data_IF_659616416885
#
_entry.id   IF_659616416885
#
_cell.length_a   1.000
_cell.length_b   1.000
_cell.length_c   1.000
_cell.angle_alpha   90.00
_cell.angle_beta   90.00
_cell.angle_gamma   90.00
#
_symmetry.space_group_name_H-M   'P 1'
#
loop_
_entity.id
_entity.type
_entity.pdbx_description
1 polymer ?
#
# COMPACT_ATOMS: atom_id res chain seq x y z
N UNK A 1 -12.79 -38.62 1.04
CA UNK A 1 -11.29 -39.59 2.11
C UNK A 1 -10.25 -39.59 0.59
N UNK A 2 -10.94 -39.64 -0.32
CA UNK A 2 -10.09 -40.61 -1.85
C UNK A 2 -9.21 -39.66 -2.12
N UNK A 3 -9.08 -37.86 -2.04
CA UNK A 3 -7.75 -37.15 -2.04
C UNK A 3 -6.46 -37.13 -1.33
N UNK A 4 -6.71 -37.89 -0.42
CA UNK A 4 -5.78 -37.79 0.42
C UNK A 4 -4.95 -38.95 0.37
N UNK A 5 -5.57 -40.48 -0.06
CA UNK A 5 -4.68 -41.54 -0.33
C UNK A 5 -4.15 -41.59 -1.92
N UNK A 6 -4.18 -40.68 -2.63
CA UNK A 6 -3.89 -40.29 -4.04
C UNK A 6 -2.32 -39.84 -4.01
N UNK A 7 -2.30 -38.79 -2.66
CA UNK A 7 -0.95 -37.62 -2.60
C UNK A 7 0.11 -39.18 -1.80
N UNK A 8 -0.43 -39.71 -1.28
CA UNK A 8 0.73 -40.94 -0.50
C UNK A 8 1.54 -41.72 -1.48
N UNK A 9 0.78 -41.71 -2.33
CA UNK A 9 0.79 -43.40 -3.48
C UNK A 9 2.03 -42.41 -4.77
N UNK A 10 2.08 -41.56 -4.86
CA UNK A 10 2.65 -40.55 -6.28
C UNK A 10 4.34 -39.91 -6.37
N UNK A 11 4.97 -40.38 -5.19
CA UNK A 11 6.50 -39.98 -5.20
C UNK A 11 6.75 -41.27 -4.03
N UNK A 12 7.77 -41.93 -4.92
CA UNK A 12 8.61 -43.04 -4.59
C UNK A 12 9.63 -42.27 -3.23
N UNK A 13 8.85 -43.25 -2.42
CA UNK A 13 10.22 -42.95 -1.00
C UNK A 13 11.29 -43.79 -1.50
N UNK A 14 11.76 -42.46 -2.30
CA UNK A 14 13.45 -42.65 -1.99
C UNK A 14 14.09 -41.55 -0.91
N UNK A 15 14.71 -42.08 -0.08
CA UNK A 15 14.92 -42.07 1.10
C UNK A 15 16.31 -40.82 1.68
N UNK A 16 16.30 -39.94 0.46
CA UNK A 16 16.51 -38.37 0.07
C UNK A 16 15.52 -37.43 -0.12
N UNK A 17 14.12 -37.63 0.30
CA UNK A 17 13.63 -35.85 0.41
C UNK A 17 13.89 -35.73 2.00
N UNK A 18 14.82 -34.90 1.84
CA UNK A 18 14.89 -34.09 2.80
C UNK A 18 14.27 -32.35 2.45
N UNK A 19 12.81 -32.26 2.92
CA UNK A 19 11.89 -31.48 2.72
C UNK A 19 12.80 -30.28 3.08
N UNK A 20 13.25 -29.30 2.90
CA UNK A 20 13.98 -28.55 3.63
C UNK A 20 13.28 -27.66 4.64
N UNK A 21 13.26 -28.08 5.77
CA UNK A 21 12.79 -27.76 7.11
C UNK A 21 13.03 -26.12 7.30
N UNK A 22 12.30 -24.76 6.83
CA UNK A 22 12.43 -23.64 7.40
C UNK A 22 12.70 -23.19 8.46
N UNK A 23 13.80 -22.71 9.24
CA UNK A 23 14.19 -22.68 10.59
C UNK A 23 13.99 -20.85 10.97
N UNK A 24 13.80 -20.65 11.13
CA UNK A 24 14.14 -18.94 12.36
C UNK A 24 15.51 -18.87 11.75
N UNK A 25 16.31 -18.99 11.89
CA UNK A 25 17.47 -18.69 11.15
C UNK A 25 17.82 -18.17 9.63
N UNK A 26 17.07 -19.01 8.68
CA UNK A 26 16.82 -18.69 7.84
C UNK A 26 16.06 -17.70 7.46
N UNK A 27 14.91 -17.53 8.18
CA UNK A 27 14.08 -16.19 7.99
C UNK A 27 15.00 -14.47 8.67
N UNK A 28 15.76 -14.76 9.64
CA UNK A 28 17.10 -14.05 9.98
C UNK A 28 17.88 -13.85 8.83
N UNK A 29 18.44 -14.55 8.38
CA UNK A 29 19.37 -14.72 7.13
C UNK A 29 18.79 -14.01 6.03
N UNK A 30 17.06 -13.23 5.85
CA UNK A 30 16.70 -13.15 4.72
C UNK A 30 15.97 -11.70 5.05
N UNK A 31 16.34 -11.37 6.55
CA UNK A 31 16.03 -10.10 7.16
C UNK A 31 17.22 -9.46 7.01
N UNK A 32 18.83 -10.33 6.67
CA UNK A 32 19.81 -9.04 6.84
C UNK A 32 20.02 -8.69 5.18
N UNK A 33 18.96 -8.73 3.99
CA UNK A 33 18.99 -8.22 2.82
C UNK A 33 17.74 -6.45 3.04
N UNK A 34 16.90 -6.53 3.68
CA UNK A 34 16.53 -5.68 4.49
C UNK A 34 17.23 -4.30 5.07
N UNK A 35 18.12 -4.82 6.08
CA UNK A 35 19.45 -4.30 6.69
C UNK A 35 20.34 -3.71 5.58
N UNK A 36 20.68 -4.20 4.66
CA UNK A 36 21.48 -4.12 3.55
C UNK A 36 21.51 -2.62 2.65
N UNK A 37 19.63 -2.80 2.08
CA UNK A 37 18.70 -2.09 1.68
C UNK A 37 18.92 -0.79 2.72
N UNK A 38 18.52 -0.70 3.97
CA UNK A 38 18.20 0.49 5.09
C UNK A 38 19.86 1.11 4.86
N UNK A 39 20.59 0.30 4.87
CA UNK A 39 22.07 0.98 4.51
C UNK A 39 22.57 1.68 3.43
N UNK A 40 22.53 1.06 2.60
CA UNK A 40 21.85 1.77 1.44
C UNK A 40 21.18 2.88 1.31
N UNK A 41 20.37 3.44 1.51
CA UNK A 41 18.90 3.86 1.61
C UNK A 41 19.72 5.48 2.55
N UNK A 42 21.09 4.79 3.43
CA UNK A 42 21.46 5.95 4.25
C UNK A 42 22.52 5.93 3.78
N UNK A 43 23.39 5.75 2.97
CA UNK A 43 24.18 6.04 2.41
C UNK A 43 24.03 6.87 0.72
N UNK A 44 23.14 6.73 0.53
CA UNK A 44 22.25 7.68 -0.72
C UNK A 44 21.33 8.59 -0.51
N UNK A 45 21.28 9.09 0.97
CA UNK A 45 20.36 10.20 1.63
C UNK A 45 19.09 9.74 1.40
N UNK A 46 18.34 8.65 1.29
CA UNK A 46 16.78 8.60 0.44
C UNK A 46 16.08 8.87 2.00
N UNK A 47 16.24 8.71 2.99
CA UNK A 47 15.70 9.28 4.27
C UNK A 47 14.50 7.72 4.36
N UNK A 48 14.80 6.83 3.14
CA UNK A 48 13.25 5.69 3.61
C UNK A 48 14.11 4.20 4.30
N UNK A 49 15.09 4.15 4.73
CA UNK A 49 15.82 3.03 5.51
C UNK A 49 15.10 2.66 6.78
N UNK A 50 14.54 3.55 7.59
CA UNK A 50 13.84 3.43 8.74
C UNK A 50 12.26 3.20 8.34
N UNK A 51 11.86 3.26 7.62
CA UNK A 51 10.41 3.05 7.21
C UNK A 51 10.53 1.65 6.57
N UNK A 52 11.48 0.90 6.03
CA UNK A 52 11.62 -0.41 5.15
C UNK A 52 11.90 -1.45 6.51
N UNK A 53 12.72 -0.82 7.67
CA UNK A 53 12.93 -2.00 9.01
C UNK A 53 11.63 -2.22 9.41
N UNK A 54 10.99 -0.82 10.02
CA UNK A 54 9.72 -0.93 10.59
C UNK A 54 8.65 -1.76 9.68
N UNK A 55 8.60 -1.90 8.16
CA UNK A 55 8.01 -2.46 7.34
C UNK A 55 8.21 -4.02 7.40
N UNK A 56 9.64 -4.40 7.44
CA UNK A 56 9.62 -5.66 7.17
C UNK A 56 9.42 -6.67 9.01
N UNK A 57 9.66 -5.63 10.10
CA UNK A 57 9.36 -6.27 11.19
C UNK A 57 7.87 -6.15 11.44
N UNK A 58 6.90 -5.40 10.95
CA UNK A 58 5.59 -5.76 10.85
C UNK A 58 4.96 -6.85 9.98
N UNK A 59 5.42 -7.27 9.19
CA UNK A 59 5.64 -8.14 8.27
C UNK A 59 5.91 -9.33 8.99
N UNK A 60 6.96 -9.40 9.27
CA UNK A 60 7.20 -10.93 10.45
C UNK A 60 5.73 -10.98 11.27
N UNK A 61 5.38 -10.12 11.89
CA UNK A 61 5.28 -9.81 13.06
C UNK A 61 3.28 -10.76 12.42
N UNK A 62 3.44 -9.80 11.36
CA UNK A 62 1.75 -9.85 10.85
C UNK A 62 1.33 -11.48 10.21
N UNK A 63 2.42 -11.74 9.63
CA UNK A 63 2.54 -13.35 8.95
C UNK A 63 3.00 -14.50 10.46
N UNK A 64 3.10 -14.36 10.95
CA UNK A 64 3.21 -15.11 12.37
C UNK A 64 1.98 -14.97 12.81
N UNK A 65 1.03 -13.88 13.12
CA UNK A 65 -0.11 -13.96 13.36
C UNK A 65 -1.29 -14.36 12.65
N UNK A 66 -1.23 -14.31 10.92
CA UNK A 66 -1.46 -14.65 10.36
C UNK A 66 -1.88 -16.38 10.67
N UNK A 67 -0.56 -16.95 10.11
CA UNK A 67 0.01 -18.71 10.83
C UNK A 67 -0.64 -18.77 11.37
N UNK A 68 -1.53 -18.38 12.84
CA UNK A 68 -1.77 -18.93 13.85
C UNK A 68 -3.36 -19.01 14.06
N UNK A 69 -3.62 -17.47 13.10
CA UNK A 69 -5.18 -17.37 13.19
C UNK A 69 -5.51 -18.16 11.89
N UNK A 70 -5.38 -18.73 10.82
CA UNK A 70 -5.73 -19.61 9.66
C UNK A 70 -6.29 -20.90 9.93
N UNK A 71 -4.82 -21.63 10.88
CA UNK A 71 -5.28 -22.39 11.13
C UNK A 71 -6.96 -23.17 11.72
N UNK A 72 -6.51 -21.97 12.69
CA UNK A 72 -8.04 -21.79 14.18
C UNK A 72 -9.17 -21.99 13.05
N UNK A 73 -8.89 -21.12 11.94
CA UNK A 73 -10.48 -21.09 10.83
C UNK A 73 -10.34 -22.47 9.71
N UNK A 74 -9.38 -22.59 9.26
CA UNK A 74 -9.82 -23.64 8.78
C UNK A 74 -10.33 -25.36 9.63
N UNK A 75 -9.81 -25.12 10.60
CA UNK A 75 -10.76 -26.31 11.20
C UNK A 75 -11.62 -25.86 11.91
N UNK A 76 -12.42 -24.74 11.86
CA UNK A 76 -13.71 -24.57 11.89
C UNK A 76 -14.72 -24.91 11.07
N UNK A 77 -14.72 -24.66 10.06
CA UNK A 77 -15.53 -24.92 9.15
C UNK A 77 -16.40 -23.81 8.99
N UNK A 78 -16.70 -23.05 8.91
CA UNK A 78 -18.02 -22.50 9.73
C UNK A 78 -18.12 -20.96 8.74
N UNK A 79 -19.58 -20.67 7.74
CA UNK A 79 -19.17 -19.68 6.98
C UNK A 79 -19.15 -18.42 7.64
N UNK A 80 -19.30 -17.47 8.92
CA UNK A 80 -20.08 -17.08 10.32
C UNK A 80 -18.36 -16.76 10.32
N UNK A 81 -17.39 -17.67 10.65
CA UNK A 81 -16.03 -17.26 10.66
C UNK A 81 -15.35 -16.48 9.41
N UNK A 82 -15.42 -17.68 8.60
CA UNK A 82 -14.71 -16.61 7.01
C UNK A 82 -15.56 -15.58 6.92
N UNK A 83 -16.86 -15.14 7.13
CA UNK A 83 -17.55 -13.61 6.65
C UNK A 83 -16.47 -12.75 8.01
N UNK A 84 -16.33 -13.23 9.18
CA UNK A 84 -15.87 -12.26 10.57
C UNK A 84 -14.35 -11.89 10.04
N UNK A 85 -13.83 -12.89 9.48
CA UNK A 85 -12.49 -12.34 8.78
C UNK A 85 -12.43 -11.85 7.92
N UNK A 86 -13.15 -12.00 6.48
CA UNK A 86 -13.64 -10.95 5.36
C UNK A 86 -13.71 -9.18 6.08
N UNK A 87 -14.67 -9.33 6.51
CA UNK A 87 -15.12 -8.08 7.48
C UNK A 87 -14.01 -7.58 8.17
N UNK A 88 -12.85 -8.02 9.17
CA UNK A 88 -11.86 -7.81 9.44
C UNK A 88 -10.81 -7.35 8.61
N UNK A 89 -10.00 -8.04 7.68
CA UNK A 89 -9.63 -7.94 6.89
C UNK A 89 -10.00 -6.36 5.68
N UNK A 90 -11.21 -5.98 5.91
CA UNK A 90 -12.03 -5.01 5.04
C UNK A 90 -11.82 -4.01 5.79
N UNK A 91 -11.44 -4.27 7.50
CA UNK A 91 -11.41 -2.81 8.70
C UNK A 91 -9.91 -2.47 8.67
N UNK A 92 -9.04 -3.66 8.55
CA UNK A 92 -7.99 -3.53 8.73
C UNK A 92 -7.26 -2.84 7.75
N UNK A 93 -8.02 -3.24 6.04
CA UNK A 93 -7.44 -2.69 4.87
C UNK A 93 -7.66 -0.90 4.84
N UNK A 94 -8.65 -0.62 5.12
CA UNK A 94 -9.34 0.49 5.35
C UNK A 94 -8.56 1.60 6.50
N UNK A 95 -8.19 1.06 7.18
CA UNK A 95 -7.65 1.58 8.29
C UNK A 95 -6.03 1.63 7.69
N UNK A 96 -5.44 0.86 7.34
CA UNK A 96 -3.98 1.22 6.52
C UNK A 96 -3.89 1.71 5.30
N UNK A 97 -5.42 1.93 4.75
CA UNK A 97 -5.15 2.80 3.52
C UNK A 97 -5.61 4.68 4.13
N UNK A 98 -6.38 4.39 4.48
CA UNK A 98 -6.53 6.12 5.81
C UNK A 98 -5.82 6.58 6.55
N UNK A 99 -4.51 5.20 6.83
CA UNK A 99 -3.64 6.14 7.90
C UNK A 99 -2.62 5.94 7.71
N UNK A 100 -2.03 5.11 6.47
CA UNK A 100 -0.61 5.11 6.29
C UNK A 100 -0.44 5.22 4.57
N UNK A 101 -1.16 4.97 3.81
CA UNK A 101 -1.11 5.18 2.27
C UNK A 101 -1.27 6.79 1.73
N UNK A 102 -2.44 7.19 2.50
CA UNK A 102 -2.56 8.26 2.03
C UNK A 102 -2.40 9.54 2.72
N UNK A 103 -1.77 10.26 1.87
CA UNK A 103 -0.71 11.65 2.54
C UNK A 103 -1.80 12.89 2.62
N UNK A 104 -3.30 12.78 2.15
CA UNK A 104 -3.81 13.60 2.69
C UNK A 104 -5.06 13.28 2.80
N UNK A 105 -5.70 13.79 4.10
CA UNK A 105 -7.35 13.10 4.32
C UNK A 105 -8.31 14.33 3.78
N UNK A 106 -9.65 13.41 3.86
CA UNK A 106 -10.90 14.29 3.71
C UNK A 106 -11.86 13.72 5.09
N UNK A 107 -12.34 14.86 5.48
CA UNK A 107 -13.63 14.56 6.30
C UNK A 107 -14.61 12.77 6.22
N UNK A 108 -14.44 12.51 7.18
CA UNK A 108 -15.06 10.86 6.77
C UNK A 108 -14.30 9.73 6.01
N UNK A 109 -13.28 10.16 5.65
CA UNK A 109 -12.24 9.03 4.13
C UNK A 109 -12.60 7.60 4.89
N UNK A 110 -12.27 7.50 6.52
CA UNK A 110 -12.62 6.11 6.90
C UNK A 110 -13.72 5.77 6.31
N UNK A 111 -14.83 5.71 6.82
CA UNK A 111 -16.82 5.14 6.26
C UNK A 111 -16.13 5.21 4.93
N UNK A 112 -16.06 5.90 3.69
CA UNK A 112 -15.97 6.18 2.78
C UNK A 112 -15.01 4.75 2.01
N UNK A 113 -13.71 4.44 2.44
CA UNK A 113 -12.66 3.42 1.81
C UNK A 113 -12.91 2.55 2.78
N UNK A 114 -14.06 2.22 4.08
CA UNK A 114 -14.45 0.83 3.93
C UNK A 114 -15.74 0.49 3.20
N UNK A 115 -16.42 1.54 2.75
CA UNK A 115 -17.51 1.03 1.53
C UNK A 115 -16.94 0.59 0.27
N UNK A 116 -15.69 1.36 0.46
CA UNK A 116 -14.91 1.31 -1.24
C UNK A 116 -14.28 -0.18 -1.10
N UNK A 117 -13.87 -0.53 -0.28
CA UNK A 117 -13.18 -1.48 -0.01
C UNK A 117 -14.20 -2.65 0.11
N UNK A 118 -15.52 -2.87 0.28
CA UNK A 118 -16.25 -3.86 0.86
C UNK A 118 -17.45 -3.93 -0.88
N UNK A 119 -17.58 -2.83 -1.25
CA UNK A 119 -17.89 -3.08 -2.78
C UNK A 119 -17.11 -3.09 -3.57
N UNK A 120 -15.88 -2.80 -3.69
CA UNK A 120 -15.27 -3.56 -4.78
C UNK A 120 -14.42 -5.32 -4.36
N UNK A 121 -14.26 -5.58 -3.11
CA UNK A 121 -13.75 -7.37 -2.86
C UNK A 121 -15.17 -7.93 -2.49
N UNK A 122 -15.63 -7.78 -1.65
CA UNK A 122 -16.91 -8.66 -1.99
C UNK A 122 -17.84 -9.14 -2.13
N UNK A 123 -18.31 -8.47 -3.79
CA UNK A 123 -19.27 -8.94 -4.48
C UNK A 123 -18.54 -10.09 -6.13
N UNK A 124 -16.94 -8.94 -6.18
CA UNK A 124 -16.47 -9.87 -6.83
C UNK A 124 -15.72 -11.26 -6.29
N UNK A 125 -15.26 -11.43 -5.14
CA UNK A 125 -14.53 -12.39 -4.23
C UNK A 125 -16.36 -13.94 -4.38
N UNK A 126 -17.16 -12.58 -4.21
CA UNK A 126 -18.52 -13.79 -3.74
C UNK A 126 -18.51 -14.67 -5.60
N UNK A 127 -18.79 -13.33 -6.64
CA UNK A 127 -18.92 -14.18 -7.75
C UNK A 127 -17.79 -15.29 -8.37
N UNK A 128 -16.49 -14.32 -8.21
CA UNK A 128 -15.63 -15.16 -8.92
C UNK A 128 -15.48 -16.40 -8.22
N UNK A 129 -15.78 -16.65 -6.89
CA UNK A 129 -15.24 -18.24 -6.12
C UNK A 129 -16.50 -18.91 -6.64
N UNK A 130 -17.91 -18.42 -6.83
CA UNK A 130 -18.99 -19.56 -6.92
C UNK A 130 -18.87 -19.86 -8.61
N UNK A 131 -18.44 -18.76 -9.63
CA UNK A 131 -18.88 -19.11 -10.75
C UNK A 131 -17.59 -19.42 -11.61
N UNK A 132 -16.71 -18.50 -11.50
CA UNK A 132 -15.06 -18.74 -12.14
C UNK A 132 -14.38 -19.79 -11.72
N UNK A 133 -14.27 -19.73 -10.51
CA UNK A 133 -13.38 -20.74 -9.68
C UNK A 133 -14.54 -22.33 -9.50
N UNK A 134 -15.72 -22.36 -9.88
CA UNK A 134 -16.62 -23.22 -9.72
C UNK A 134 -16.21 -23.55 -8.06
N UNK A 135 -16.01 -23.31 -7.20
CA UNK A 135 -15.91 -23.72 -6.03
C UNK A 135 -17.03 -24.07 -5.29
N UNK A 136 -16.81 -25.07 -4.89
CA UNK A 136 -18.47 -25.66 -4.02
C UNK A 136 -17.67 -26.42 -2.63
N UNK A 137 -18.55 -25.66 -1.40
CA UNK A 137 -19.18 -24.63 -1.22
C UNK A 137 -17.99 -23.24 -1.49
N UNK A 138 -18.66 -22.46 -2.17
CA UNK A 138 -17.69 -20.68 -2.48
C UNK A 138 -16.61 -20.52 -1.12
N UNK A 139 -17.42 -20.53 0.05
CA UNK A 139 -16.62 -19.71 1.23
C UNK A 139 -15.52 -20.97 1.56
N UNK A 140 -15.17 -21.87 0.96
CA UNK A 140 -13.91 -23.17 1.27
C UNK A 140 -12.75 -21.90 2.09
N UNK A 141 -12.61 -21.73 3.35
CA UNK A 141 -11.81 -20.92 4.18
C UNK A 141 -10.02 -20.80 3.22
N UNK A 142 -9.60 -22.03 2.69
CA UNK A 142 -8.48 -22.09 1.85
C UNK A 142 -7.83 -21.38 1.08
N UNK A 143 -9.02 -21.43 0.46
CA UNK A 143 -9.42 -21.08 -1.05
C UNK A 143 -9.68 -19.15 -1.17
N UNK A 144 -10.93 -18.90 -0.52
CA UNK A 144 -11.60 -17.68 -0.03
C UNK A 144 -10.80 -16.54 0.83
N UNK A 145 -9.98 -16.78 1.90
CA UNK A 145 -9.44 -15.75 2.33
C UNK A 145 -7.95 -15.44 1.96
N UNK A 146 -7.38 -16.16 1.26
CA UNK A 146 -6.01 -15.82 0.80
C UNK A 146 -6.42 -14.60 -0.94
N UNK A 147 -7.52 -15.49 -1.76
CA UNK A 147 -8.31 -14.72 -2.75
C UNK A 147 -8.43 -13.23 -2.20
N UNK A 148 -9.71 -12.96 -1.02
CA UNK A 148 -10.21 -12.51 -0.72
C UNK A 148 -8.58 -11.54 -0.61
N UNK A 149 -7.73 -11.45 0.50
CA UNK A 149 -6.13 -11.08 0.76
C UNK A 149 -5.53 -10.44 -0.57
N UNK A 150 -5.85 -10.98 -1.22
CA UNK A 150 -4.87 -10.22 -2.16
C UNK A 150 -5.49 -8.98 -3.47
N UNK A 151 -7.07 -9.68 -3.43
CA UNK A 151 -7.87 -8.34 -3.54
C UNK A 151 -8.18 -7.27 -3.17
N UNK A 152 -7.99 -7.28 -1.48
CA UNK A 152 -7.96 -6.16 -0.91
C UNK A 152 -6.33 -5.71 -0.66
N UNK A 153 -5.58 -6.43 -0.48
CA UNK A 153 -4.03 -5.56 -0.88
C UNK A 153 -3.76 -4.99 -2.14
N UNK A 154 -4.48 -5.07 -3.41
CA UNK A 154 -4.08 -4.31 -4.43
C UNK A 154 -5.44 -3.18 -4.11
N UNK A 155 -6.52 -3.49 -3.68
CA UNK A 155 -7.66 -2.79 -4.07
C UNK A 155 -7.26 -1.44 -2.68
N UNK A 156 -6.29 -1.84 -1.84
CA UNK A 156 -5.78 -0.94 -0.65
C UNK A 156 -4.89 0.29 -1.60
N UNK A 157 -3.91 -0.54 -2.81
CA UNK A 157 -2.78 -0.26 -3.24
C UNK A 157 -3.48 1.53 -4.83
N UNK A 158 -4.45 0.70 -5.08
CA UNK A 158 -5.57 1.38 -6.17
C UNK A 158 -6.35 2.46 -5.27
N UNK A 159 -6.58 2.21 -4.46
CA UNK A 159 -7.70 3.50 -3.57
C UNK A 159 -6.37 4.73 -3.45
N UNK A 160 -5.20 4.13 -2.38
CA UNK A 160 -4.25 5.37 -2.06
C UNK A 160 -3.99 5.81 -3.43
N UNK A 161 -3.51 5.54 -4.31
CA UNK A 161 -3.19 6.20 -5.57
C UNK A 161 -4.25 7.16 -6.09
N UNK A 162 -5.22 6.41 -5.92
CA UNK A 162 -6.46 7.42 -6.74
C UNK A 162 -6.95 8.48 -5.92
N UNK A 163 -6.86 8.20 -4.24
CA UNK A 163 -6.88 8.96 -3.29
C UNK A 163 -6.20 10.13 -3.62
N UNK A 164 -4.53 10.12 -3.42
CA UNK A 164 -3.59 10.82 -3.63
C UNK A 164 -3.19 11.52 -4.62
N UNK A 165 -3.69 11.14 -5.91
CA UNK A 165 -3.58 11.77 -7.03
C UNK A 165 -4.95 13.21 -7.63
N UNK A 166 -6.22 12.64 -6.92
CA UNK A 166 -7.38 13.62 -6.58
C UNK A 166 -7.32 14.57 -6.00
N UNK A 167 -6.79 14.15 -4.67
CA UNK A 167 -5.97 15.32 -3.53
C UNK A 167 -5.10 16.52 -3.94
N UNK A 168 -4.11 15.86 -4.78
CA UNK A 168 -3.14 16.21 -5.33
C UNK A 168 -3.64 17.71 -6.64
N UNK A 169 -4.47 17.38 -7.61
CA UNK A 169 -5.36 17.64 -8.38
C UNK A 169 -6.19 18.75 -7.68
N UNK A 170 -6.57 18.56 -6.68
CA UNK A 170 -7.66 19.31 -6.25
C UNK A 170 -6.91 20.70 -5.75
N UNK A 171 -5.85 20.41 -5.38
CA UNK A 171 -4.64 21.89 -4.55
C UNK A 171 -4.13 22.19 -5.79
N UNK A 172 -3.57 21.32 -6.99
CA UNK A 172 -2.52 22.18 -7.46
C UNK A 172 -3.40 23.25 -8.84
N UNK A 173 -4.83 22.38 -9.16
CA UNK A 173 -5.67 22.84 -9.79
C UNK A 173 -6.68 23.77 -9.72
N UNK A 174 -6.89 24.26 -8.47
CA UNK A 174 -7.77 24.51 -7.61
C UNK A 174 -8.54 25.46 -8.67
N UNK A 175 -7.64 26.94 -9.36
CA UNK A 175 -8.59 27.85 -9.85
C UNK A 175 -8.99 27.50 -11.28
N UNK A 176 -8.28 26.58 -11.92
CA UNK A 176 -9.31 25.92 -12.91
C UNK A 176 -10.50 25.50 -12.66
N UNK A 177 -11.08 24.57 -11.35
CA UNK A 177 -12.20 24.28 -10.95
C UNK A 177 -13.23 25.27 -10.66
N UNK A 178 -12.63 26.06 -10.09
CA UNK A 178 -13.48 27.41 -9.77
C UNK A 178 -13.57 28.42 -10.95
N UNK A 179 -12.91 28.05 -11.73
CA UNK A 179 -13.17 28.75 -13.44
C UNK A 179 -14.45 28.05 -14.03
N UNK A 180 -14.09 26.63 -14.55
CA UNK A 180 -15.24 25.99 -14.75
C UNK A 180 -16.65 26.12 -14.03
N UNK A 181 -16.61 26.16 -12.66
CA UNK A 181 -17.65 26.09 -11.96
C UNK A 181 -18.60 27.98 -12.04
N UNK A 182 -17.68 28.75 -12.54
CA UNK A 182 -17.99 30.06 -12.61
C UNK A 182 -18.61 30.11 -14.00
N UNK A 183 -17.90 29.29 -14.84
CA UNK A 183 -18.55 29.42 -16.60
C UNK A 183 -19.88 28.73 -16.13
N UNK A 184 -20.15 28.17 -15.43
CA UNK A 184 -21.67 26.86 -15.28
C UNK A 184 -21.83 25.80 -15.69
N UNK A 185 -20.35 25.58 -15.64
CA UNK A 185 -20.19 23.67 -15.37
C UNK A 185 -20.23 23.09 -14.06
N UNK A 186 -21.12 21.76 -14.58
CA UNK A 186 -21.71 21.40 -13.50
C UNK A 186 -20.45 20.45 -12.71
N UNK A 187 -20.76 19.96 -11.58
CA UNK A 187 -19.79 19.40 -10.27
C UNK A 187 -18.66 18.49 -10.74
N UNK A 188 -19.64 17.69 -11.60
CA UNK A 188 -18.88 16.43 -12.42
C UNK A 188 -18.35 16.33 -13.64
N UNK A 189 -18.89 17.34 -14.39
CA UNK A 189 -17.97 18.38 -15.77
C UNK A 189 -16.39 19.14 -15.19
N UNK A 190 -16.36 19.69 -14.20
CA UNK A 190 -15.57 20.21 -13.75
C UNK A 190 -14.26 19.33 -13.10
N UNK A 191 -14.66 18.55 -12.48
CA UNK A 191 -13.49 17.40 -11.89
C UNK A 191 -13.81 15.86 -13.27
N UNK A 192 -14.10 16.02 -13.92
CA UNK A 192 -14.02 14.76 -14.78
C UNK A 192 -12.79 14.74 -15.01
N UNK A 193 -11.95 15.53 -16.09
CA UNK A 193 -10.33 15.18 -16.21
C UNK A 193 -9.79 14.76 -15.01
N UNK A 194 -9.90 15.17 -13.86
CA UNK A 194 -9.00 14.70 -12.74
C UNK A 194 -9.61 13.23 -12.27
N UNK A 195 -10.74 13.02 -12.23
CA UNK A 195 -10.99 11.81 -12.02
C UNK A 195 -10.64 10.34 -12.78
N UNK A 196 -10.47 10.87 -14.34
CA UNK A 196 -9.79 10.33 -15.29
C UNK A 196 -8.63 10.11 -15.38
N UNK A 197 -7.74 10.80 -14.77
CA UNK A 197 -6.22 10.78 -14.26
C UNK A 197 -5.75 9.71 -13.09
N UNK A 198 -6.55 10.00 -12.07
CA UNK A 198 -6.56 9.87 -11.17
C UNK A 198 -6.80 8.08 -11.18
N UNK A 199 -7.78 7.71 -11.81
CA UNK A 199 -8.64 6.38 -11.96
C UNK A 199 -7.48 5.81 -12.99
N UNK A 200 -7.28 6.23 -13.83
CA UNK A 200 -6.00 5.77 -15.00
C UNK A 200 -4.40 5.51 -13.96
N UNK A 201 -4.18 6.43 -13.10
CA UNK A 201 -3.07 6.11 -12.14
C UNK A 201 -3.12 5.33 -11.18
N UNK A 202 -4.43 5.00 -10.60
CA UNK A 202 -4.59 3.89 -9.75
C UNK A 202 -4.46 2.31 -10.46
N UNK A 203 -4.84 2.14 -11.49
CA UNK A 203 -4.64 0.97 -12.54
C UNK A 203 -4.30 0.83 -13.09
N UNK A 204 -2.81 1.75 -14.10
CA UNK A 204 -1.72 1.71 -14.37
C UNK A 204 -1.03 0.06 -13.97
N UNK A 205 -0.90 0.33 -12.08
CA UNK A 205 -0.05 -0.96 -11.70
C UNK A 205 -0.24 -1.86 -11.99
N UNK A 206 -2.01 -2.24 -12.29
CA UNK A 206 -2.52 -3.66 -12.39
C UNK A 206 -2.10 -4.03 -14.01
N UNK A 207 -2.68 -3.21 -14.39
CA UNK A 207 -2.37 -3.51 -16.14
C UNK A 207 -1.21 -3.87 -16.74
N UNK A 208 -0.08 -2.95 -16.12
CA UNK A 208 1.39 -3.19 -16.25
C UNK A 208 2.03 -4.56 -15.75
N UNK A 209 0.93 -5.30 -14.18
CA UNK A 209 1.40 -6.20 -13.56
C UNK A 209 0.35 -7.19 -14.98
N UNK A 210 -0.19 -7.45 -15.73
CA UNK A 210 -1.17 -8.21 -15.87
C UNK A 210 -0.04 -8.14 -17.80
N UNK A 211 0.21 -7.61 -17.81
CA UNK A 211 1.43 -7.08 -19.75
C UNK A 211 2.45 -8.53 -19.23
N UNK A 212 3.48 -8.48 -18.36
CA UNK A 212 4.65 -9.07 -17.99
C UNK A 212 4.40 -10.49 -17.03
N UNK A 213 2.93 -10.83 -16.49
CA UNK A 213 3.03 -12.25 -15.87
C UNK A 213 3.71 -13.52 -16.30
N UNK A 214 2.90 -13.36 -17.67
CA UNK A 214 3.25 -14.31 -18.41
C UNK A 214 4.66 -14.67 -18.71
N UNK A 215 5.14 -13.89 -19.08
CA UNK A 215 6.44 -13.43 -19.97
C UNK A 215 7.70 -13.50 -18.72
N UNK A 216 7.69 -12.82 -17.56
CA UNK A 216 8.60 -13.02 -17.02
C UNK A 216 8.69 -13.51 -15.19
N UNK A 217 7.63 -14.03 -14.52
CA UNK A 217 7.32 -14.08 -13.82
C UNK A 217 6.32 -14.96 -13.27
N UNK A 218 7.05 -16.12 -12.69
CA UNK A 218 5.71 -17.14 -12.22
C UNK A 218 4.81 -16.37 -11.19
N UNK A 219 3.94 -16.57 -11.18
CA UNK A 219 3.37 -15.77 -9.58
C UNK A 219 2.88 -16.92 -8.19
N UNK A 220 3.35 -16.50 -7.15
CA UNK A 220 3.27 -17.02 -5.98
C UNK A 220 2.07 -18.10 -6.27
N UNK A 221 0.62 -17.67 -6.10
CA UNK A 221 -0.12 -18.25 -5.87
C UNK A 221 -0.12 -19.73 -7.16
N UNK A 222 0.30 -18.97 -8.13
CA UNK A 222 0.51 -20.30 -9.14
C UNK A 222 1.32 -21.38 -9.11
N UNK A 223 2.50 -21.08 -8.06
CA UNK A 223 3.85 -21.72 -8.15
C UNK A 223 3.47 -22.91 -7.07
N UNK A 224 2.50 -21.78 -5.64
CA UNK A 224 1.97 -22.79 -4.98
C UNK A 224 1.40 -23.39 -5.07
N UNK A 225 0.18 -23.46 -6.47
CA UNK A 225 -0.63 -24.55 -6.70
C UNK A 225 0.35 -25.55 -7.29
N UNK A 226 1.39 -25.53 -8.64
CA UNK A 226 2.01 -26.63 -9.05
C UNK A 226 2.89 -27.35 -7.57
N UNK A 227 3.23 -26.89 -6.60
CA UNK A 227 4.11 -27.32 -5.52
C UNK A 227 2.37 -28.36 -4.58
N UNK A 228 1.31 -27.74 -4.20
CA UNK A 228 0.30 -28.00 -4.04
C UNK A 228 -0.21 -29.44 -5.41
N UNK A 229 0.69 -29.95 -5.90
CA UNK A 229 -0.01 -31.23 -7.16
C UNK A 229 -0.89 -30.69 -8.04
N UNK A 230 -0.98 -29.55 -8.32
CA UNK A 230 -2.22 -28.97 -9.47
C UNK A 230 -1.66 -29.06 -10.46
N UNK A 231 -1.85 -29.19 -12.15
CA UNK A 231 -1.45 -29.34 -13.27
C UNK A 231 -0.95 -27.98 -13.44
N UNK A 232 0.11 -27.80 -14.58
CA UNK A 232 0.69 -26.43 -14.42
C UNK A 232 -0.79 -25.75 -15.19
N UNK A 233 -0.96 -26.37 -16.18
CA UNK A 233 -2.46 -26.03 -16.90
C UNK A 233 -3.63 -25.27 -16.06
N UNK A 234 -3.05 -26.21 -14.81
CA UNK A 234 -4.92 -25.52 -14.09
C UNK A 234 -4.33 -24.61 -12.92
N UNK A 235 -3.03 -24.31 -12.86
CA UNK A 235 -2.43 -23.53 -12.21
C UNK A 235 -2.63 -22.13 -13.24
N UNK A 236 -2.09 -22.53 -14.05
CA UNK A 236 -2.32 -21.10 -15.30
C UNK A 236 -3.68 -20.67 -15.42
N UNK A 237 -4.68 -21.48 -15.26
CA UNK A 237 -5.95 -20.59 -15.55
C UNK A 237 -6.41 -20.59 -14.22
N UNK A 238 -6.21 -20.93 -12.96
CA UNK A 238 -6.45 -20.61 -11.36
C UNK A 238 -5.79 -19.09 -11.46
N UNK A 239 -4.62 -18.17 -11.87
CA UNK A 239 -3.47 -17.46 -12.31
C UNK A 239 -4.25 -16.30 -13.30
N UNK A 240 -5.05 -16.74 -13.92
CA UNK A 240 -5.54 -15.74 -15.29
C UNK A 240 -7.04 -15.36 -14.00
N UNK A 241 -7.46 -16.33 -13.81
CA UNK A 241 -8.75 -15.75 -13.17
C UNK A 241 -8.78 -14.82 -12.15
N UNK A 242 -7.89 -15.15 -11.30
CA UNK A 242 -7.31 -14.37 -10.07
C UNK A 242 -6.85 -12.90 -10.44
N UNK A 243 -6.30 -12.90 -11.20
CA UNK A 243 -5.87 -11.71 -12.31
C UNK A 243 -6.81 -10.76 -12.98
N UNK A 244 -8.05 -11.04 -13.32
CA UNK A 244 -8.94 -10.50 -13.81
C UNK A 244 -9.71 -10.03 -12.43
N UNK A 245 -9.59 -10.69 -11.64
CA UNK A 245 -10.47 -10.29 -10.11
C UNK A 245 -10.17 -9.36 -9.67
N UNK A 246 -8.62 -9.60 -9.29
CA UNK A 246 -7.76 -8.32 -8.89
C UNK A 246 -8.11 -7.08 -9.88
N UNK A 247 -8.09 -7.30 -10.99
CA UNK A 247 -8.20 -5.84 -12.07
C UNK A 247 -9.92 -5.41 -11.45
N UNK A 248 -10.97 -6.03 -11.62
CA UNK A 248 -12.38 -5.86 -11.51
C UNK A 248 -12.55 -5.27 -10.18
N UNK A 249 -11.64 -5.33 -9.10
CA UNK A 249 -11.99 -5.19 -7.75
C UNK A 249 -11.49 -3.76 -7.30
N UNK A 250 -9.82 -3.97 -7.79
CA UNK A 250 -9.10 -2.45 -7.52
C UNK A 250 -9.77 -1.55 -8.57
N UNK A 251 -10.61 -1.82 -9.41
CA UNK A 251 -10.76 -0.90 -10.44
C UNK A 251 -12.39 -0.01 -9.72
N UNK A 252 -13.61 -1.28 -8.68
CA UNK A 252 -14.20 -1.22 -8.25
C UNK A 252 -14.45 -0.30 -7.75
N UNK A 253 -12.91 -0.75 -6.48
CA UNK A 253 -13.14 0.08 -5.05
C UNK A 253 -12.33 1.39 -5.52
N UNK A 254 -11.40 1.45 -6.80
CA UNK A 254 -11.28 2.64 -6.71
C UNK A 254 -12.70 4.09 -7.37
N UNK A 255 -12.98 3.60 -8.66
CA UNK A 255 -14.12 4.00 -9.04
C UNK A 255 -15.03 4.66 -7.64
N UNK A 256 -15.47 3.60 -6.67
CA UNK A 256 -16.00 3.98 -5.48
C UNK A 256 -16.02 5.01 -4.33
N UNK A 257 -14.30 4.96 -4.38
CA UNK A 257 -13.34 5.92 -3.60
C UNK A 257 -13.68 7.17 -3.57
N UNK A 258 -13.20 7.18 -5.36
CA UNK A 258 -12.80 8.14 -6.02
C UNK A 258 -14.33 9.36 -6.16
N UNK A 259 -15.23 8.57 -6.40
CA UNK A 259 -16.85 9.16 -6.05
C UNK A 259 -17.11 9.58 -4.67
N UNK A 260 -16.78 8.86 -3.79
CA UNK A 260 -17.07 9.52 -2.40
C UNK A 260 -16.30 10.79 -2.25
N UNK A 261 -14.57 10.86 -2.29
CA UNK A 261 -14.01 11.68 -2.68
C UNK A 261 -14.68 13.25 -2.74
N UNK A 262 -14.80 13.04 -4.38
CA UNK A 262 -15.54 13.82 -5.11
C UNK A 262 -16.66 14.69 -4.69
N UNK A 263 -17.37 13.92 -3.76
CA UNK A 263 -18.72 13.95 -3.69
C UNK A 263 -18.78 14.74 -2.34
N UNK A 264 -17.40 14.88 -1.26
CA UNK A 264 -17.00 15.11 -0.08
C UNK A 264 -16.29 16.71 -0.29
N UNK A 265 -15.32 16.56 -1.22
CA UNK A 265 -14.20 17.98 -1.65
C UNK A 265 -15.08 19.23 -2.58
N UNK A 266 -15.90 18.73 -2.71
CA UNK A 266 -16.92 19.88 -4.12
C UNK A 266 -18.28 19.66 -3.00
N UNK A 267 -19.37 20.75 -3.15
CA UNK A 267 -20.09 20.64 -1.86
C UNK A 267 -21.55 21.03 -2.94
N UNK A 268 -22.72 20.86 -2.40
CA UNK A 268 -23.57 20.71 -3.38
C UNK A 268 -24.23 22.23 -3.82
N UNK A 269 -23.42 22.99 -3.15
CA UNK A 269 -23.80 24.51 -4.23
C UNK A 269 -22.30 24.55 -4.80
N UNK A 270 -21.35 23.82 -5.44
CA UNK A 270 -20.57 23.67 -6.32
C UNK A 270 -19.66 25.02 -6.01
N UNK A 271 -19.27 24.59 -4.37
CA UNK A 271 -18.21 25.17 -4.24
C UNK A 271 -16.97 24.29 -3.62
N UNK A 272 -15.37 24.38 -3.87
CA UNK A 272 -14.62 23.49 -3.53
C UNK A 272 -14.10 24.07 -1.96
N UNK A 273 -14.75 23.22 -1.31
CA UNK A 273 -14.38 23.16 0.44
C UNK A 273 -13.14 22.77 0.68
N UNK A 274 -11.93 23.66 0.88
CA UNK A 274 -11.01 23.60 1.78
C UNK A 274 -10.51 22.93 2.82
N UNK A 275 -11.86 23.06 3.70
CA UNK A 275 -11.84 23.11 5.38
C UNK A 275 -11.92 21.64 5.44
N UNK A 276 -12.06 20.89 3.94
CA UNK A 276 -12.02 18.97 4.84
C UNK A 276 -10.96 18.58 4.64
N UNK A 277 -9.85 19.40 3.77
CA UNK A 277 -8.49 18.65 3.27
C UNK A 277 -7.75 18.92 4.65
N UNK A 278 -7.58 17.80 5.92
CA UNK A 278 -6.86 17.67 6.33
C UNK A 278 -5.14 17.41 6.15
N UNK A 279 -4.65 17.82 6.51
CA UNK A 279 -2.99 17.35 5.66
C UNK A 279 -2.27 16.95 6.81
N UNK A 280 -2.90 17.43 8.30
CA UNK A 280 -2.40 16.73 9.58
C UNK A 280 -2.76 15.38 10.24
N UNK A 281 -0.83 14.75 9.76
CA UNK A 281 -1.01 13.30 10.21
C UNK A 281 -2.22 13.06 11.83
N UNK A 282 -2.47 12.08 12.35
CA UNK A 282 -3.45 12.30 13.44
C UNK A 282 -2.59 11.95 14.96
N UNK A 283 -2.58 12.08 15.89
CA UNK A 283 -2.21 12.33 17.51
C UNK A 283 -1.07 11.39 17.72
N UNK A 284 -2.18 10.23 17.43
CA UNK A 284 -1.27 8.60 17.81
C UNK A 284 -0.41 8.82 16.59
N UNK A 285 -0.53 8.58 15.08
CA UNK A 285 0.71 8.39 14.44
C UNK A 285 2.00 9.64 14.58
N UNK A 286 1.59 10.56 14.92
CA UNK A 286 2.39 11.83 15.32
C UNK A 286 3.15 11.76 16.35
N UNK A 287 3.02 10.42 17.69
CA UNK A 287 3.32 10.16 18.35
C UNK A 287 4.13 9.24 18.23
N UNK A 288 3.60 7.95 18.09
CA UNK A 288 4.27 6.83 17.01
C UNK A 288 5.56 7.34 16.88
N UNK A 289 5.92 8.21 15.04
CA UNK A 289 6.78 8.45 14.40
C UNK A 289 7.92 9.56 15.24
N UNK A 290 7.23 10.05 16.44
CA UNK A 290 7.99 10.81 17.50
C UNK A 290 9.07 9.80 18.21
N UNK A 291 8.64 8.98 18.79
CA UNK A 291 8.70 8.10 19.34
C UNK A 291 9.99 6.63 18.91
N UNK A 292 9.61 6.28 17.28
CA UNK A 292 9.96 6.00 16.81
C UNK A 292 11.85 6.67 16.30
N UNK A 293 11.29 7.97 15.99
CA UNK A 293 12.70 8.91 16.22
C UNK A 293 13.78 9.19 17.32
N UNK A 294 13.02 9.03 18.52
CA UNK A 294 13.70 9.32 19.72
C UNK A 294 14.97 7.92 19.61
N UNK A 295 14.09 6.67 19.59
CA UNK A 295 14.49 5.30 19.56
C UNK A 295 15.54 5.53 18.46
N UNK A 296 15.22 5.66 17.60
CA UNK A 296 16.57 5.49 16.48
C UNK A 296 17.60 6.83 16.73
N UNK A 297 17.02 7.92 16.50
CA UNK A 297 17.90 8.92 17.23
C UNK A 297 19.23 8.56 18.38
N UNK A 298 18.95 7.61 19.48
CA UNK A 298 19.06 7.29 20.52
C UNK A 298 20.07 5.90 20.20
N UNK A 299 19.58 5.24 19.12
CA UNK A 299 20.70 4.73 18.62
C UNK A 299 21.72 4.18 17.54
N UNK A 300 21.16 5.82 17.17
CA UNK A 300 22.36 6.36 15.67
C UNK A 300 23.51 7.14 16.64
N UNK A 301 22.93 7.59 17.71
CA UNK A 301 24.06 8.30 18.61
C UNK A 301 24.38 7.31 19.55
N UNK A 302 24.18 5.80 19.78
CA UNK A 302 25.64 4.60 20.20
C UNK A 302 26.23 4.82 19.34
N UNK A 303 25.71 4.86 17.74
CA UNK A 303 26.94 4.54 16.62
C UNK A 303 27.63 5.30 16.29
N UNK A 304 27.58 6.77 16.76
CA UNK A 304 28.09 7.95 16.84
C UNK A 304 29.15 8.06 17.97
N UNK A 305 29.34 7.48 18.60
CA UNK A 305 30.73 6.88 19.78
C UNK A 305 31.77 6.40 19.11
N UNK A 306 31.52 5.74 18.05
CA UNK A 306 32.70 4.95 17.57
C UNK A 306 33.59 5.74 16.83
N UNK A 307 33.21 6.87 16.34
CA UNK A 307 33.92 7.46 15.60
C UNK A 307 34.72 8.88 16.33
N UNK A 308 35.81 8.82 16.54
CA UNK A 308 35.93 10.12 17.10
C UNK A 308 37.34 10.24 16.27
N UNK A 309 37.42 11.29 15.06
CA UNK A 309 38.36 12.13 14.87
C UNK A 309 37.52 13.68 14.42
N UNK A 310 37.69 14.73 15.30
CA UNK A 310 39.14 15.34 15.31
C UNK A 310 38.85 16.32 13.72
N UNK A 311 37.87 17.25 14.49
CA UNK A 311 38.11 18.09 13.10
C UNK A 311 37.50 19.74 13.98
N UNK A 312 38.24 20.48 13.90
CA UNK A 312 37.76 21.49 15.46
C UNK A 312 37.23 22.70 14.49
N UNK A 313 36.63 23.04 15.68
CA UNK A 313 35.18 24.19 15.37
C UNK A 313 36.00 25.73 15.22
N UNK A 314 37.68 25.69 15.32
CA UNK A 314 38.79 26.90 15.03
C UNK A 314 38.65 27.48 13.18
N UNK A 315 38.19 26.01 12.69
CA UNK A 315 38.34 26.60 11.14
C UNK A 315 37.55 27.38 10.62
N UNK A 316 36.17 27.24 10.88
CA UNK A 316 34.98 28.00 11.07
C UNK A 316 34.91 29.46 11.50
N UNK A 317 35.74 29.90 12.45
CA UNK A 317 36.35 31.39 12.90
C UNK A 317 36.84 32.03 11.91
N UNK A 318 38.23 31.27 11.09
CA UNK A 318 38.92 32.20 10.46
C UNK A 318 38.13 32.38 8.97
N UNK A 319 36.88 32.36 8.39
CA UNK A 319 36.77 32.15 7.46
C UNK A 319 35.21 33.51 7.64
N UNK A 320 35.21 34.40 8.74
CA UNK A 320 34.48 35.39 9.00
C UNK A 320 34.79 36.68 9.77
N UNK A 321 36.32 36.67 9.71
CA UNK A 321 36.79 37.72 10.34
C UNK A 321 37.79 38.45 9.20
N UNK A 322 37.62 38.52 7.62
CA UNK A 322 38.03 39.21 6.53
C UNK A 322 37.25 39.55 5.58
N UNK A 323 36.17 40.15 5.55
CA UNK A 323 36.24 41.63 4.59
C UNK A 323 35.21 42.43 5.55
N UNK A 324 35.65 43.51 6.24
CA UNK A 324 35.25 44.78 6.06
C UNK A 324 35.99 45.91 5.23
N UNK A 325 35.37 46.19 4.02
CA UNK A 325 35.80 47.41 3.28
C UNK A 325 34.50 47.96 2.77
N UNK A 326 34.28 48.62 3.33
CA UNK A 326 33.64 49.89 3.54
C UNK A 326 33.55 50.75 2.09
N UNK A 327 32.23 50.31 1.67
CA UNK A 327 32.14 52.03 0.36
C UNK A 327 30.61 52.84 0.78
N UNK A 328 30.80 54.07 0.75
CA UNK A 328 29.23 54.40 1.05
C UNK A 328 28.81 55.04 -0.48
N UNK A 329 27.55 55.33 0.07
CA UNK A 329 27.08 56.42 -0.54
C UNK A 329 26.25 55.84 -2.08
N UNK A 330 24.85 56.78 -2.62
CA UNK A 330 23.80 57.53 -2.25
C UNK A 330 23.15 57.82 -2.83
N UNK A 331 21.73 58.56 -2.92
CA UNK A 331 20.95 59.13 -3.69
C UNK A 331 20.10 58.39 -4.56
N UNK A 332 18.85 57.99 -3.88
CA UNK A 332 17.64 58.89 -5.10
C UNK A 332 18.07 59.03 -6.66
N UNK A 333 16.77 58.98 -7.09
CA UNK A 333 15.39 59.21 -8.23
C UNK A 333 14.44 58.56 -8.44
N UNK A 334 13.06 58.52 -8.26
CA UNK A 334 11.91 58.37 -9.22
C UNK A 334 11.41 58.61 -10.69
N UNK A 335 10.97 58.01 -11.07
CA UNK A 335 10.12 57.86 -12.65
C UNK A 335 10.86 58.54 -13.70
N UNK A 336 10.74 57.31 -14.75
CA UNK A 336 11.26 57.70 -16.30
C UNK A 336 10.77 56.62 -17.28
N UNK A 337 9.77 56.77 -17.63
CA UNK A 337 9.09 55.82 -18.90
C UNK A 337 8.59 54.82 -18.82
#
# INVERSE_FOLDING_TARGET
>A
MEYAYFIKNAVPDDGTDTGTVLTWRNVAIGFLFIIFDAVLSTIMGLKIGRNLIIAACRCILQLCVMSLILDKVFASNNPFAVAAIALLLNILGAIETTFNKAKRRFTNMFPCVLISLLCGSIPISVIGQKYALEQHPFWKPEQFIPVLGMLLGNGISAIGIAINSVTTEFTNNRDRIETYLAFGAGRFEAVRPMAIDALASALLPTINQMSVIGLISIPGMMTGAIIGGKSVEQAAMLQMIVMFMISASSALAAIVALWFALRTLIDERDRVRQDRLDSRKPAFYRWRDRTIQRVWNWFTSLRCCGGRKGGTEEERRGLLSGDNVVVHGGSSDPNGR
#
